data_IF_928137930808
#
_entry.id   IF_928137930808
#
_cell.length_a   1.000
_cell.length_b   1.000
_cell.length_c   1.000
_cell.angle_alpha   90.00
_cell.angle_beta   90.00
_cell.angle_gamma   90.00
#
_symmetry.space_group_name_H-M   'P 1'
#
loop_
_entity.id
_entity.type
_entity.pdbx_description
1 polymer ?
#
# COMPACT_ATOMS: atom_id res chain seq x y z
N UNK A 1 6.39 7.72 16.34
CA UNK A 1 6.38 7.36 14.87
C UNK A 1 5.50 8.56 14.15
N UNK A 2 5.28 9.92 13.47
CA UNK A 2 4.18 10.25 13.36
C UNK A 2 3.88 10.23 11.89
N UNK A 3 2.90 8.93 11.93
CA UNK A 3 2.70 8.47 10.29
C UNK A 3 1.73 9.36 9.68
N UNK A 4 1.66 10.29 9.58
CA UNK A 4 0.51 11.48 9.63
C UNK A 4 1.36 12.55 7.64
N UNK A 5 2.56 12.22 7.47
CA UNK A 5 3.37 12.38 6.27
C UNK A 5 3.43 11.10 5.52
N UNK A 6 3.11 10.11 5.67
CA UNK A 6 3.40 8.74 4.69
C UNK A 6 2.77 9.43 3.58
N UNK A 7 3.36 9.25 2.19
CA UNK A 7 2.78 9.41 1.46
C UNK A 7 3.04 7.55 0.19
N UNK A 8 2.32 7.99 -0.30
CA UNK A 8 2.13 6.31 -1.29
C UNK A 8 2.59 6.81 -2.75
N UNK A 9 4.06 6.57 -3.21
CA UNK A 9 3.97 7.22 -4.41
C UNK A 9 3.19 6.28 -5.72
N UNK A 10 3.61 6.52 -6.84
CA UNK A 10 2.49 6.29 -7.85
C UNK A 10 3.13 4.81 -7.77
N UNK A 11 4.77 4.54 -7.99
CA UNK A 11 5.52 3.77 -8.23
C UNK A 11 5.24 2.40 -7.25
N UNK A 12 4.86 2.61 -5.81
CA UNK A 12 4.45 1.91 -4.92
C UNK A 12 3.37 1.53 -5.16
N UNK A 13 2.32 2.63 -5.16
CA UNK A 13 0.94 2.09 -5.71
C UNK A 13 1.35 1.15 -6.79
N UNK A 14 1.29 1.30 -7.77
CA UNK A 14 1.88 -0.03 -8.88
C UNK A 14 2.09 -1.33 -8.14
N UNK A 15 3.15 -0.94 -7.72
CA UNK A 15 3.75 -2.59 -6.67
C UNK A 15 2.81 -3.39 -6.62
N UNK A 16 1.81 -2.74 -5.70
CA UNK A 16 0.76 -2.93 -4.56
C UNK A 16 -0.35 -3.41 -5.25
N UNK A 17 -1.02 -2.78 -6.58
CA UNK A 17 -1.86 -3.00 -7.88
C UNK A 17 -1.15 -4.20 -8.50
N UNK A 18 -0.39 -4.38 -8.80
CA UNK A 18 0.32 -5.73 -9.27
C UNK A 18 0.56 -6.99 -8.20
N UNK A 19 0.85 -6.83 -7.01
CA UNK A 19 0.61 -7.77 -5.88
C UNK A 19 -1.01 -7.93 -5.95
N UNK A 20 -1.81 -7.39 -5.58
CA UNK A 20 -3.38 -7.69 -5.47
C UNK A 20 -4.00 -8.60 -6.16
N UNK A 21 -3.33 -8.01 -7.96
CA UNK A 21 -3.55 -8.49 -9.08
C UNK A 21 -3.37 -10.45 -9.09
N UNK A 22 -1.80 -10.62 -8.42
CA UNK A 22 -1.11 -12.05 -8.99
C UNK A 22 -1.47 -12.96 -7.59
N UNK A 23 -2.31 -11.99 -6.51
CA UNK A 23 -2.43 -13.46 -5.07
C UNK A 23 -4.12 -13.37 -5.68
N UNK A 24 -4.75 -12.32 -6.03
CA UNK A 24 -6.46 -12.44 -5.86
C UNK A 24 -6.97 -12.03 -6.74
N UNK A 25 -6.43 -11.71 -8.38
CA UNK A 25 -7.18 -11.75 -9.44
C UNK A 25 -7.99 -10.64 -9.90
N UNK A 26 -7.83 -9.63 -8.62
CA UNK A 26 -8.46 -8.21 -8.23
C UNK A 26 -7.58 -6.78 -9.42
N UNK A 27 -8.28 -6.32 -10.29
CA UNK A 27 -7.71 -5.07 -11.00
C UNK A 27 -8.15 -4.31 -10.26
N UNK A 28 -7.17 -3.68 -10.20
CA UNK A 28 -6.74 -2.09 -9.26
C UNK A 28 -6.96 -0.86 -10.36
N UNK A 29 -8.41 -0.60 -10.57
CA UNK A 29 -8.65 0.73 -11.81
C UNK A 29 -8.18 2.11 -10.96
N UNK A 30 -8.07 2.78 -12.23
CA UNK A 30 -7.92 3.89 -12.08
C UNK A 30 -9.02 4.14 -10.83
N UNK A 31 -8.34 5.47 -10.18
CA UNK A 31 -9.32 6.28 -9.35
C UNK A 31 -9.72 5.64 -7.97
N UNK A 32 -8.90 4.20 -7.85
CA UNK A 32 -9.02 3.29 -6.42
C UNK A 32 -7.63 3.71 -5.30
N UNK A 33 -6.77 4.63 -6.03
CA UNK A 33 -5.50 5.01 -5.34
C UNK A 33 -5.94 5.78 -4.00
N UNK A 34 -7.06 6.56 -3.18
CA UNK A 34 -7.17 7.22 -2.43
C UNK A 34 -7.59 5.81 -1.26
N UNK A 35 -8.53 4.91 -1.74
CA UNK A 35 -8.83 3.98 -0.82
C UNK A 35 -7.39 2.67 -0.56
N UNK A 36 -7.13 2.52 -1.72
CA UNK A 36 -5.77 1.80 -1.25
C UNK A 36 -4.80 2.72 -0.76
N UNK A 37 -4.60 3.43 -0.73
CA UNK A 37 -3.77 4.38 0.41
C UNK A 37 -4.19 4.17 2.03
N UNK A 38 -5.64 4.65 1.91
CA UNK A 38 -6.21 4.57 3.13
C UNK A 38 -6.27 3.04 3.89
N UNK A 39 -6.59 1.96 3.24
CA UNK A 39 -6.00 0.45 3.70
C UNK A 39 -4.73 -0.01 4.15
N UNK A 40 -3.88 0.96 3.61
CA UNK A 40 -2.31 0.74 3.75
C UNK A 40 -1.93 1.17 4.87
N UNK A 41 -2.37 2.30 4.98
CA UNK A 41 -1.93 3.34 6.20
C UNK A 41 -2.60 2.72 7.17
N UNK A 42 -3.86 1.80 7.24
CA UNK A 42 -4.22 0.98 8.08
C UNK A 42 -3.43 0.36 8.73
N UNK A 43 -3.07 -0.56 7.87
CA UNK A 43 -2.00 -1.86 8.01
C UNK A 43 -0.63 -1.47 8.76
N UNK A 44 0.41 -0.40 8.13
CA UNK A 44 1.39 0.13 8.43
C UNK A 44 1.17 0.33 9.88
N UNK A 45 0.26 1.47 10.72
CA UNK A 45 -0.66 1.28 11.91
C UNK A 45 -0.49 0.47 12.72
N UNK A 46 -1.47 -0.96 12.38
CA UNK A 46 -1.45 -1.87 12.93
C UNK A 46 -0.05 -2.35 13.27
N UNK A 47 1.30 -2.88 11.88
CA UNK A 47 2.33 -3.21 12.31
C UNK A 47 2.97 -2.93 12.98
N UNK A 48 3.18 -1.82 13.09
CA UNK A 48 4.21 -0.50 13.37
C UNK A 48 5.26 -0.19 12.41
N UNK A 49 4.98 -0.85 11.19
CA UNK A 49 5.56 -0.53 10.08
C UNK A 49 5.70 1.02 9.74
N UNK A 50 7.21 1.59 9.76
CA UNK A 50 7.42 3.44 9.29
C UNK A 50 6.64 3.55 8.03
N UNK A 51 6.77 2.83 6.64
CA UNK A 51 6.70 3.12 5.27
C UNK A 51 6.28 2.44 4.83
N UNK A 52 5.54 2.61 3.69
CA UNK A 52 5.00 1.40 2.22
C UNK A 52 6.37 0.66 1.94
N UNK A 53 7.69 1.16 1.62
CA UNK A 53 8.51 -0.14 1.40
C UNK A 53 8.70 -1.04 2.63
N UNK A 54 8.86 -0.46 3.48
CA UNK A 54 8.86 -1.71 4.90
C UNK A 54 7.63 -2.23 4.83
N UNK A 55 6.27 -1.87 4.55
CA UNK A 55 5.35 -3.31 4.25
C UNK A 55 5.39 -4.12 3.35
N UNK A 56 5.96 -3.42 1.54
CA UNK A 56 6.30 -4.32 0.43
C UNK A 56 6.90 -5.36 0.86
N UNK A 57 8.14 -5.01 1.66
CA UNK A 57 9.18 -5.60 1.72
C UNK A 57 8.37 -6.91 2.98
N UNK A 58 7.88 -6.42 3.69
CA UNK A 58 7.45 -7.77 4.67
C UNK A 58 5.94 -8.38 3.94
N UNK A 59 5.40 -8.18 2.95
CA UNK A 59 4.69 -8.69 2.17
C UNK A 59 4.83 -9.33 0.45
N UNK A 60 6.13 -9.34 0.63
CA UNK A 60 7.15 -9.88 -0.55
C UNK A 60 7.34 -11.28 -0.15
#
# INVERSE_FOLDING_TARGET
MDLMSVELSERQFRKVSRLIYRLCGINLKDGKQALVRARLMKRLRALRLPCFDAYLKYVD
#
